data_IF_572610362046
#
_entry.id   IF_572610362046
#
_cell.length_a   1.000
_cell.length_b   1.000
_cell.length_c   1.000
_cell.angle_alpha   90.00
_cell.angle_beta   90.00
_cell.angle_gamma   90.00
#
_symmetry.space_group_name_H-M   'P 1'
#
loop_
_entity.id
_entity.type
_entity.pdbx_description
1 polymer ?
#
# COMPACT_ATOMS: atom_id res chain seq x y z
N UNK A 1 -13.35 19.76 16.95
CA UNK A 1 -12.84 19.88 15.36
C UNK A 1 -13.46 21.16 14.73
N UNK A 2 -13.09 22.77 15.62
CA UNK A 2 -12.90 23.83 14.86
C UNK A 2 -12.64 24.95 14.24
N UNK A 3 -12.85 24.23 12.56
CA UNK A 3 -12.03 24.59 11.85
C UNK A 3 -13.20 25.14 11.01
N UNK A 4 -12.73 26.46 10.08
CA UNK A 4 -13.40 27.33 9.20
C UNK A 4 -14.00 26.23 8.29
N UNK A 5 -15.45 26.51 7.21
CA UNK A 5 -15.57 26.50 6.17
C UNK A 5 -16.57 25.10 6.39
N UNK A 6 -17.85 25.13 6.82
CA UNK A 6 -19.30 24.78 7.03
C UNK A 6 -19.18 23.11 6.35
N UNK A 7 -18.97 22.95 5.10
CA UNK A 7 -19.10 21.83 4.40
C UNK A 7 -17.88 20.86 4.44
N UNK A 8 -16.98 21.29 4.40
CA UNK A 8 -15.66 20.05 4.70
C UNK A 8 -15.37 19.61 6.28
N UNK A 9 -16.35 20.58 6.97
CA UNK A 9 -15.88 20.41 8.59
C UNK A 9 -17.28 19.12 8.88
N UNK A 10 -18.66 19.82 8.04
CA UNK A 10 -19.67 18.70 7.78
C UNK A 10 -19.50 16.79 7.79
N UNK A 11 -18.68 17.14 6.04
CA UNK A 11 -18.27 15.75 6.20
C UNK A 11 -17.40 15.32 7.22
N UNK A 12 -16.30 15.97 7.83
CA UNK A 12 -15.57 15.09 8.40
C UNK A 12 -15.79 14.98 10.02
N UNK A 13 -17.14 15.61 10.70
CA UNK A 13 -17.59 14.89 11.63
C UNK A 13 -18.74 14.14 11.39
N UNK A 14 -19.06 14.07 9.79
CA UNK A 14 -19.97 12.31 9.56
C UNK A 14 -19.22 11.41 9.28
N UNK A 15 -18.28 11.42 8.93
CA UNK A 15 -17.36 10.51 8.76
C UNK A 15 -16.99 9.95 10.27
N UNK A 16 -16.36 10.57 11.01
CA UNK A 16 -16.12 10.88 12.27
C UNK A 16 -17.48 9.71 13.01
N UNK A 17 -18.32 10.42 13.06
CA UNK A 17 -19.65 9.40 13.69
C UNK A 17 -19.91 8.01 12.90
N UNK A 18 -19.64 8.20 11.89
CA UNK A 18 -20.21 6.73 11.33
C UNK A 18 -18.84 5.72 12.07
N UNK A 19 -17.21 6.24 11.67
CA UNK A 19 -16.57 5.68 11.74
C UNK A 19 -16.03 5.01 13.52
N UNK A 20 -15.93 6.17 14.17
CA UNK A 20 -15.94 6.16 15.66
C UNK A 20 -16.34 4.71 16.07
N UNK A 21 -17.62 4.89 15.69
CA UNK A 21 -18.16 3.33 16.85
C UNK A 21 -17.46 1.98 16.41
N UNK A 22 -17.06 1.68 15.10
CA UNK A 22 -16.31 0.74 14.83
C UNK A 22 -14.85 1.12 15.52
N UNK A 23 -14.26 2.38 15.41
CA UNK A 23 -13.04 1.71 16.19
C UNK A 23 -13.34 1.84 17.42
N UNK A 24 -14.39 2.20 18.55
CA UNK A 24 -14.62 1.65 19.55
C UNK A 24 -15.01 0.54 20.14
N UNK A 25 -15.35 -0.25 19.14
CA UNK A 25 -15.59 -2.14 18.86
C UNK A 25 -14.15 -2.62 18.79
N UNK A 26 -13.76 -2.10 18.16
CA UNK A 26 -12.03 -2.26 17.68
C UNK A 26 -11.53 -2.62 18.77
N UNK A 27 -11.20 -1.45 19.70
CA UNK A 27 -9.99 -1.56 20.76
C UNK A 27 -11.06 -1.84 21.76
N UNK A 28 -12.38 -2.19 22.43
CA UNK A 28 -12.89 -3.11 22.96
C UNK A 28 -12.51 -4.55 23.02
N UNK A 29 -12.57 -5.35 21.69
CA UNK A 29 -12.34 -6.24 21.61
C UNK A 29 -10.51 -6.82 21.72
N UNK A 30 -9.91 -5.21 21.08
CA UNK A 30 -8.45 -5.70 21.06
C UNK A 30 -8.03 -5.94 23.00
N UNK A 31 -8.46 -4.66 23.67
CA UNK A 31 -8.39 -4.61 25.40
C UNK A 31 -8.89 -6.20 25.75
N UNK A 32 -10.18 -6.81 25.57
CA UNK A 32 -11.00 -7.84 25.73
C UNK A 32 -9.88 -8.94 25.79
N UNK A 33 -8.78 -9.59 24.66
CA UNK A 33 -7.81 -10.33 24.44
C UNK A 33 -6.70 -10.55 25.32
N UNK A 34 -6.47 -9.42 26.49
CA UNK A 34 -5.56 -9.47 27.33
C UNK A 34 -6.02 -9.65 28.97
N UNK A 35 -5.65 -9.76 29.69
CA UNK A 35 -5.80 -10.08 31.33
C UNK A 35 -6.27 -8.42 31.96
N UNK A 36 -6.83 -8.59 33.00
CA UNK A 36 -6.88 -7.45 33.92
C UNK A 36 -5.75 -6.43 33.92
N UNK A 37 -4.13 -7.05 33.35
CA UNK A 37 -3.02 -5.88 33.76
C UNK A 37 -2.91 -4.72 32.44
N UNK A 38 -4.05 -4.94 31.30
CA UNK A 38 -4.13 -4.06 30.39
C UNK A 38 -4.59 -2.92 30.96
N UNK A 39 -5.48 -2.65 31.67
CA UNK A 39 -5.69 -1.38 32.44
C UNK A 39 -4.63 -0.48 32.84
N UNK A 40 -3.57 -0.81 33.34
CA UNK A 40 -2.52 -0.53 33.85
C UNK A 40 -1.13 -0.17 32.68
N UNK A 41 -1.64 -0.69 31.49
CA UNK A 41 -0.07 -0.65 30.51
C UNK A 41 -1.09 1.02 29.55
N UNK A 42 -0.23 1.42 29.23
CA UNK A 42 -0.60 2.55 28.32
C UNK A 42 -0.63 1.90 26.86
N UNK A 43 -2.07 2.51 26.56
CA UNK A 43 -2.12 1.59 24.97
C UNK A 43 -1.80 3.06 24.06
N UNK A 44 -1.14 2.88 23.07
CA UNK A 44 -0.81 4.02 22.29
C UNK A 44 -2.07 3.25 20.86
N UNK A 45 -2.42 4.43 19.94
CA UNK A 45 -2.49 4.22 18.30
C UNK A 45 -2.14 5.34 17.55
N UNK A 46 -1.38 4.96 16.27
CA UNK A 46 -0.92 5.47 15.31
C UNK A 46 -2.24 6.37 14.56
N UNK A 47 -1.98 7.78 14.73
CA UNK A 47 -3.03 8.52 13.87
C UNK A 47 -2.46 9.03 12.47
N UNK A 48 -3.38 9.31 11.84
CA UNK A 48 -3.08 9.84 10.15
C UNK A 48 -1.98 10.82 10.21
N UNK A 49 -1.33 11.58 10.69
CA UNK A 49 -0.56 12.29 11.07
C UNK A 49 1.09 12.26 11.45
N UNK A 50 0.85 10.65 11.29
CA UNK A 50 2.19 9.70 11.87
C UNK A 50 2.58 10.17 13.57
N UNK A 51 1.53 10.61 14.79
CA UNK A 51 1.77 10.74 15.77
C UNK A 51 0.73 9.55 16.05
N UNK A 52 1.26 9.08 17.68
CA UNK A 52 0.89 8.56 18.89
C UNK A 52 -0.23 9.00 19.54
N UNK A 53 -1.70 8.80 19.75
CA UNK A 53 -1.86 8.73 20.69
C UNK A 53 -3.20 8.14 21.59
N UNK A 54 -2.95 8.54 22.74
CA UNK A 54 -3.90 7.31 23.65
C UNK A 54 -5.23 6.74 23.34
N UNK A 55 -5.51 5.68 23.49
CA UNK A 55 -6.43 5.11 23.50
C UNK A 55 -8.00 5.73 23.67
N UNK A 56 -8.25 6.54 24.69
CA UNK A 56 -9.44 7.20 25.16
C UNK A 56 -9.45 8.67 24.03
N UNK A 57 -8.40 8.93 23.29
CA UNK A 57 -8.69 9.96 22.35
C UNK A 57 -8.63 9.57 20.81
N UNK A 58 -9.15 8.27 20.56
CA UNK A 58 -8.43 7.83 19.25
C UNK A 58 -10.03 7.59 18.54
N UNK A 59 -10.16 8.51 17.31
CA UNK A 59 -11.25 8.46 16.62
C UNK A 59 -11.46 8.09 15.78
N UNK A 60 -12.74 8.47 14.98
CA UNK A 60 -12.59 7.91 13.18
C UNK A 60 -11.72 8.24 12.08
N UNK A 61 -12.16 10.20 12.26
CA UNK A 61 -11.60 10.54 11.29
C UNK A 61 -10.01 10.48 11.68
N UNK A 62 -9.37 10.60 12.29
CA UNK A 62 -7.94 10.75 12.95
C UNK A 62 -7.77 9.40 12.62
N UNK A 63 -8.14 7.61 12.11
CA UNK A 63 -7.44 6.74 11.74
C UNK A 63 -7.37 6.20 10.75
N UNK A 64 -7.80 7.11 9.41
CA UNK A 64 -7.49 7.10 8.29
C UNK A 64 -6.25 7.36 8.00
N UNK A 65 -6.04 5.96 7.21
CA UNK A 65 -4.50 5.82 6.93
C UNK A 65 -3.53 5.82 7.97
N UNK A 66 -3.83 5.66 9.19
CA UNK A 66 -2.97 5.34 10.39
C UNK A 66 -2.15 4.28 10.18
N UNK A 67 -2.17 3.13 9.31
CA UNK A 67 -1.53 2.17 8.77
C UNK A 67 0.05 2.46 7.94
N UNK A 68 -0.30 3.29 7.31
CA UNK A 68 0.42 3.65 5.62
C UNK A 68 1.25 4.80 6.90
N UNK A 69 0.77 5.74 7.60
CA UNK A 69 1.72 6.74 8.33
C UNK A 69 2.56 6.01 9.20
N UNK A 70 2.34 4.98 9.51
CA UNK A 70 3.56 4.12 10.51
C UNK A 70 4.68 3.73 9.30
N UNK A 71 4.35 3.53 8.02
CA UNK A 71 5.02 3.05 7.31
C UNK A 71 6.20 4.15 6.94
N UNK A 72 5.03 5.12 6.39
CA UNK A 72 5.92 6.21 6.25
C UNK A 72 6.91 6.90 7.46
N UNK A 73 6.43 6.66 8.76
CA UNK A 73 7.66 6.94 9.95
C UNK A 73 8.81 5.93 9.98
N UNK A 74 8.38 5.00 9.59
CA UNK A 74 9.61 3.84 9.40
C UNK A 74 10.44 3.98 8.35
N UNK A 75 10.03 4.14 7.02
CA UNK A 75 11.23 4.12 6.00
C UNK A 75 12.05 5.54 6.04
N UNK A 76 11.31 7.06 7.11
CA UNK A 76 12.05 8.06 7.06
C UNK A 76 12.48 7.90 8.37
N UNK A 77 12.57 7.27 9.07
CA UNK A 77 14.04 7.31 10.02
C UNK A 77 14.49 6.23 9.61
N UNK A 78 14.50 4.98 8.53
CA UNK A 78 14.98 4.29 8.71
C UNK A 78 16.38 3.80 7.39
N UNK A 79 16.02 4.81 6.43
CA UNK A 79 16.53 4.71 4.92
C UNK A 79 17.75 5.56 5.26
N UNK A 80 18.75 4.41 5.60
CA UNK A 80 20.40 5.18 5.90
C UNK A 80 21.62 4.02 5.52
N UNK A 81 22.43 4.31 4.93
CA UNK A 81 23.67 3.51 5.35
C UNK A 81 25.23 4.44 5.05
N UNK A 82 26.18 3.89 5.54
CA UNK A 82 27.30 4.06 5.19
C UNK A 82 27.58 4.93 4.01
N UNK A 83 27.94 6.61 4.40
CA UNK A 83 28.02 7.27 3.10
C UNK A 83 26.79 8.24 2.94
N UNK A 84 25.67 7.73 2.91
CA UNK A 84 24.32 7.73 2.86
C UNK A 84 24.61 9.83 2.93
N UNK A 85 24.31 10.98 2.60
CA UNK A 85 24.28 12.16 2.64
C UNK A 85 22.98 12.47 3.89
N UNK A 86 23.77 13.33 4.27
CA UNK A 86 22.68 13.85 5.15
C UNK A 86 20.87 14.28 4.73
N UNK A 87 20.84 14.95 3.76
CA UNK A 87 20.07 15.45 2.85
C UNK A 87 19.19 14.48 1.96
N UNK A 88 19.27 13.26 2.36
CA UNK A 88 18.81 12.03 1.77
C UNK A 88 17.40 12.06 1.63
N UNK A 89 16.79 12.19 0.05
CA UNK A 89 15.49 12.71 -0.35
C UNK A 89 14.80 11.60 -0.47
N UNK A 90 13.88 10.44 0.28
CA UNK A 90 13.47 9.33 0.07
C UNK A 90 11.46 9.15 -0.50
N UNK A 91 11.57 8.41 -1.25
CA UNK A 91 10.05 8.18 -1.79
C UNK A 91 9.65 6.47 -0.87
N UNK A 92 8.85 6.49 -0.26
CA UNK A 92 7.81 5.33 0.35
C UNK A 92 7.47 4.80 -0.41
N UNK A 93 7.58 3.12 -0.54
CA UNK A 93 6.96 2.49 -1.67
C UNK A 93 6.54 1.10 -0.82
N UNK A 94 4.77 1.46 -0.66
CA UNK A 94 4.78 -0.11 0.34
C UNK A 94 3.93 -0.78 -0.26
N UNK A 95 4.07 -1.99 -0.96
CA UNK A 95 3.08 -2.60 -1.49
C UNK A 95 2.50 -3.59 -0.79
N UNK A 96 1.26 -3.98 -0.33
CA UNK A 96 1.03 -4.72 0.35
C UNK A 96 0.06 -5.91 -0.97
N UNK A 97 -1.27 -6.73 -0.19
CA UNK A 97 -2.31 -7.53 -1.56
C UNK A 97 -3.08 -6.88 -1.61
N UNK A 98 -3.42 -5.34 -1.39
CA UNK A 98 -4.52 -4.77 -2.17
C UNK A 98 -4.41 -3.02 -2.50
N UNK A 99 -3.67 -3.05 -2.17
CA UNK A 99 -3.18 -1.58 -2.44
C UNK A 99 -1.38 -1.20 -2.32
N UNK A 100 -0.98 -0.03 -3.12
CA UNK A 100 0.17 0.21 -2.96
C UNK A 100 0.13 1.70 -2.44
N UNK A 101 0.97 1.92 -1.00
CA UNK A 101 0.82 3.55 -0.60
C UNK A 101 2.20 4.51 -0.77
N UNK A 102 2.18 5.29 -1.48
CA UNK A 102 3.20 6.44 -1.40
C UNK A 102 3.61 7.62 -1.05
N UNK A 103 4.38 7.69 -0.40
CA UNK A 103 4.97 9.12 0.20
C UNK A 103 6.07 9.79 -0.11
N UNK A 104 6.60 11.07 0.18
CA UNK A 104 8.06 11.58 0.05
C UNK A 104 8.78 12.09 1.10
N UNK A 105 9.75 11.57 1.77
CA UNK A 105 10.14 12.22 2.73
C UNK A 105 11.21 13.14 2.21
N UNK A 106 11.80 14.30 2.52
CA UNK A 106 13.17 15.30 2.67
C UNK A 106 13.40 16.09 3.90
N UNK A 107 13.89 15.40 4.90
CA UNK A 107 14.57 16.03 6.25
C UNK A 107 12.91 16.18 7.30
N UNK A 108 11.46 16.88 6.40
CA UNK A 108 10.41 16.71 7.01
C UNK A 108 9.29 16.08 6.77
N UNK A 109 8.38 15.80 7.62
CA UNK A 109 6.67 15.25 6.91
C UNK A 109 6.60 15.73 6.48
N UNK A 110 5.65 15.52 5.29
CA UNK A 110 4.89 16.33 4.28
C UNK A 110 3.16 16.31 5.10
N UNK A 111 2.43 16.89 5.46
CA UNK A 111 1.10 17.03 5.93
C UNK A 111 0.17 17.96 5.18
N UNK A 112 -1.00 17.27 4.72
CA UNK A 112 -1.75 17.56 4.27
C UNK A 112 -3.15 17.76 4.79
N UNK A 113 -3.83 18.86 4.78
CA UNK A 113 -4.56 19.49 5.86
C UNK A 113 -6.80 19.24 5.40
N UNK A 114 -6.62 18.93 4.20
CA UNK A 114 -7.41 18.47 3.56
C UNK A 114 -7.27 17.59 2.36
N UNK A 115 -7.96 16.24 2.58
CA UNK A 115 -7.84 14.84 1.78
C UNK A 115 -9.14 15.07 1.37
N UNK A 116 -9.24 13.85 0.13
CA UNK A 116 -10.60 13.48 -0.16
C UNK A 116 -10.39 11.64 -0.48
N UNK A 117 -11.32 11.01 0.63
CA UNK A 117 -10.87 10.03 0.39
C UNK A 117 -12.18 8.98 -0.22
N UNK A 118 -12.44 8.44 -1.25
CA UNK A 118 -13.53 7.39 -1.35
C UNK A 118 -14.70 8.57 -2.10
N UNK A 119 -14.13 9.98 -2.19
CA UNK A 119 -15.34 11.11 -2.42
C UNK A 119 -15.69 11.82 -1.16
N UNK A 120 -15.31 11.01 -0.07
CA UNK A 120 -15.48 12.17 1.14
C UNK A 120 -14.17 12.79 1.83
N UNK A 121 -14.12 14.39 1.70
CA UNK A 121 -13.65 15.18 2.25
C UNK A 121 -13.44 15.10 3.58
N UNK A 122 -12.13 14.84 4.01
CA UNK A 122 -11.73 15.10 5.63
C UNK A 122 -10.55 16.00 6.00
N UNK A 123 -11.05 16.89 6.87
CA UNK A 123 -10.66 18.23 6.94
C UNK A 123 -9.72 17.96 8.23
N UNK A 124 -8.40 17.13 8.52
CA UNK A 124 -7.61 16.92 9.49
C UNK A 124 -6.55 17.11 8.67
N UNK A 125 -5.35 17.04 9.59
CA UNK A 125 -3.83 17.03 9.40
C UNK A 125 -3.94 15.18 9.72
N UNK A 126 -2.95 15.00 7.94
CA UNK A 126 -2.13 13.59 7.79
C UNK A 126 -1.24 13.79 7.05
N UNK A 127 -0.33 13.09 6.92
CA UNK A 127 0.96 12.22 6.39
C UNK A 127 0.59 12.64 4.63
N UNK A 128 0.57 13.42 3.79
CA UNK A 128 0.86 12.97 2.75
C UNK A 128 1.21 11.61 1.92
N UNK A 129 0.20 10.93 2.02
CA UNK A 129 0.33 9.65 1.40
C UNK A 129 -0.91 9.28 0.50
N UNK A 130 -0.27 8.46 -0.48
CA UNK A 130 -1.03 8.93 -2.11
C UNK A 130 -1.20 6.78 -2.02
N UNK A 131 -2.29 6.41 -2.31
CA UNK A 131 -2.84 4.96 -1.98
C UNK A 131 -3.43 4.69 -3.72
N UNK A 132 -2.61 3.98 -4.08
CA UNK A 132 -2.89 3.35 -5.44
C UNK A 132 -3.40 1.85 -5.56
N UNK A 133 -4.84 1.25 -6.30
CA UNK A 133 -5.29 -0.12 -5.98
C UNK A 133 -4.40 -1.06 -6.69
N UNK A 134 -3.18 -0.79 -6.33
CA UNK A 134 -2.23 -2.09 -7.24
C UNK A 134 -1.79 -2.48 -5.94
N UNK A 135 -1.78 -3.75 -6.35
CA UNK A 135 -0.97 -4.29 -4.61
C UNK A 135 -0.90 -6.10 -5.66
N UNK A 136 -0.74 -7.17 -5.17
CA UNK A 136 -0.30 -8.37 -5.33
C UNK A 136 -1.47 -9.14 -5.80
N UNK A 137 -2.65 -8.77 -4.71
CA UNK A 137 -4.33 -9.15 -5.21
C UNK A 137 -4.71 -8.51 -6.18
N UNK A 138 -4.11 -7.48 -7.01
CA UNK A 138 -5.04 -6.65 -8.08
C UNK A 138 -5.38 -8.15 -9.05
N UNK A 139 -6.42 -7.99 -9.69
CA UNK A 139 -6.91 -8.76 -10.94
C UNK A 139 -6.56 -8.67 -12.13
N UNK A 140 -6.12 -9.60 -12.59
CA UNK A 140 -6.09 -9.71 -14.21
C UNK A 140 -7.22 -9.84 -14.85
N UNK A 141 -6.91 -8.79 -16.45
CA UNK A 141 -8.24 -8.75 -17.04
C UNK A 141 -7.54 -8.90 -18.76
N UNK A 142 -7.99 -9.72 -19.33
CA UNK A 142 -7.56 -8.96 -20.82
C UNK A 142 -8.72 -8.24 -21.44
N UNK A 143 -9.30 -7.45 -22.11
CA UNK A 143 -10.27 -6.50 -22.42
C UNK A 143 -10.12 -5.95 -23.71
N UNK A 144 -10.23 -6.35 -25.29
CA UNK A 144 -10.48 -5.39 -26.52
C UNK A 144 -8.76 -5.24 -27.05
N UNK A 145 -8.04 -6.26 -26.49
CA UNK A 145 -6.41 -5.96 -26.85
C UNK A 145 -5.89 -5.66 -26.06
N UNK A 146 -6.39 -5.16 -25.11
CA UNK A 146 -5.15 -4.59 -23.79
C UNK A 146 -5.09 -5.20 -22.13
N UNK A 147 -4.28 -5.15 -21.56
CA UNK A 147 -4.15 -6.20 -20.51
C UNK A 147 -4.28 -4.43 -19.72
N UNK A 148 -5.31 -5.39 -18.25
CA UNK A 148 -6.13 -4.12 -17.37
C UNK A 148 -5.63 -4.96 -15.81
N UNK A 149 -5.09 -3.86 -14.98
CA UNK A 149 -4.96 -4.67 -13.87
C UNK A 149 -5.85 -3.83 -12.65
N UNK A 150 -6.18 -4.78 -11.85
CA UNK A 150 -7.06 -3.97 -10.98
C UNK A 150 -8.73 -2.89 -11.66
N UNK A 151 -8.90 -2.10 -10.80
CA UNK A 151 -8.48 -1.92 -9.40
C UNK A 151 -9.50 -2.97 -8.76
N UNK A 152 -10.30 -3.96 -9.15
CA UNK A 152 -10.59 -5.21 -8.05
C UNK A 152 -9.57 -5.73 -7.39
N UNK A 153 -9.68 -6.09 -6.43
CA UNK A 153 -8.55 -6.99 -5.88
C UNK A 153 -9.13 -8.73 -5.23
N UNK A 154 -8.14 -9.75 -5.14
CA UNK A 154 -8.63 -10.79 -5.27
C UNK A 154 -8.78 -11.05 -3.50
N UNK A 155 -7.97 -9.91 -2.91
CA UNK A 155 -7.63 -9.98 -1.51
C UNK A 155 -7.24 -11.25 -1.13
N UNK A 156 -6.97 -12.07 0.30
CA UNK A 156 -6.55 -13.05 0.96
C UNK A 156 -7.59 -13.97 0.85
N UNK A 157 -9.15 -13.81 0.15
CA UNK A 157 -10.22 -14.65 0.48
C UNK A 157 -10.86 -14.66 -0.65
N UNK A 158 -11.12 -15.36 -1.55
CA UNK A 158 -10.85 -15.76 -1.87
C UNK A 158 -9.29 -16.09 -2.28
N UNK A 159 -8.49 -14.95 -2.97
CA UNK A 159 -7.14 -14.63 -3.03
C UNK A 159 -6.42 -14.50 -4.15
N UNK A 160 -5.50 -14.79 -4.94
CA UNK A 160 -4.91 -15.10 -6.11
C UNK A 160 -5.07 -16.77 -6.25
N UNK A 161 -5.22 -17.08 -7.61
CA UNK A 161 -4.99 -18.84 -7.76
C UNK A 161 -4.28 -19.29 -7.18
N UNK A 162 -2.90 -18.45 -7.16
CA UNK A 162 -1.43 -19.82 -6.26
C UNK A 162 -2.14 -19.84 -4.71
N UNK A 163 -3.18 -19.42 -4.21
CA UNK A 163 -3.67 -19.28 -3.02
C UNK A 163 -4.25 -20.61 -2.73
N UNK A 164 -4.86 -21.42 -3.25
CA UNK A 164 -5.73 -22.75 -3.64
C UNK A 164 -6.88 -22.60 -3.10
N UNK A 165 -7.62 -21.57 -3.14
CA UNK A 165 -8.53 -21.18 -2.38
C UNK A 165 -9.62 -20.91 -3.64
N UNK A 166 -9.84 -20.66 -4.89
CA UNK A 166 -10.95 -20.67 -5.87
C UNK A 166 -10.76 -19.68 -6.57
N UNK A 167 -9.90 -18.64 -6.17
CA UNK A 167 -9.32 -17.23 -6.51
C UNK A 167 -9.55 -17.00 -7.96
N UNK A 168 -8.84 -15.49 -8.07
CA UNK A 168 -8.85 -14.80 -9.65
C UNK A 168 -7.47 -14.88 -9.94
N UNK A 169 -7.09 -14.75 -11.04
CA UNK A 169 -5.63 -14.65 -11.54
C UNK A 169 -4.97 -12.98 -10.98
N UNK A 170 -3.77 -12.92 -10.45
CA UNK A 170 -4.22 -11.82 -9.80
C UNK A 170 -2.19 -11.55 -10.27
N UNK A 171 -1.74 -10.52 -9.59
CA UNK A 171 -0.62 -9.46 -10.00
C UNK A 171 0.33 -10.65 -9.24
N UNK A 172 0.20 -11.12 -8.22
CA UNK A 172 0.79 -11.97 -7.56
C UNK A 172 1.27 -13.87 -8.37
N UNK A 173 0.05 -14.00 -9.01
CA UNK A 173 0.17 -15.03 -10.17
C UNK A 173 0.89 -15.34 -10.87
N UNK A 174 1.25 -13.64 -11.85
CA UNK A 174 2.02 -13.42 -12.63
C UNK A 174 3.83 -13.20 -12.18
N UNK A 175 3.60 -12.83 -10.93
CA UNK A 175 5.21 -13.31 -10.15
C UNK A 175 5.67 -14.40 -9.84
N UNK A 176 4.50 -15.14 -9.41
CA UNK A 176 4.89 -16.50 -9.47
C UNK A 176 5.38 -17.43 -10.51
N UNK A 177 4.25 -17.15 -11.86
CA UNK A 177 5.05 -17.75 -12.92
C UNK A 177 6.30 -17.65 -13.58
N UNK A 178 6.39 -15.84 -13.51
CA UNK A 178 7.83 -15.44 -13.94
C UNK A 178 8.94 -15.62 -12.62
N UNK A 179 9.07 -16.49 -11.71
CA UNK A 179 9.96 -17.30 -10.64
C UNK A 179 10.23 -15.38 -10.05
N UNK A 180 9.43 -14.66 -9.87
CA UNK A 180 9.66 -13.56 -9.29
C UNK A 180 9.83 -14.01 -7.33
N UNK A 181 8.36 -15.36 -6.87
CA UNK A 181 8.34 -15.39 -6.29
C UNK A 181 8.93 -17.22 -5.79
N UNK A 182 8.91 -17.60 -5.10
CA UNK A 182 9.63 -18.82 -5.21
C UNK A 182 9.15 -19.37 -3.73
N UNK A 183 7.42 -20.30 -4.27
CA UNK A 183 7.10 -21.12 -3.31
C UNK A 183 7.72 -21.92 -2.21
N UNK A 184 8.58 -22.14 -2.29
CA UNK A 184 9.87 -23.25 -1.46
C UNK A 184 9.45 -22.05 -0.42
N UNK A 185 10.55 -21.00 -0.59
CA UNK A 185 10.48 -20.10 0.67
C UNK A 185 9.16 -19.44 1.24
N UNK A 186 7.95 -19.65 0.93
CA UNK A 186 6.82 -19.36 1.59
C UNK A 186 6.12 -20.24 2.81
N UNK A 187 5.76 -19.71 3.54
CA UNK A 187 5.62 -20.59 4.77
C UNK A 187 4.28 -21.18 3.88
N UNK A 188 3.64 -23.36 4.01
CA UNK A 188 2.62 -23.32 3.97
C UNK A 188 1.34 -23.18 4.86
N UNK A 189 0.81 -21.38 4.19
CA UNK A 189 -0.36 -21.30 4.66
C UNK A 189 -1.74 -21.22 3.89
N UNK A 190 -1.48 -21.94 2.57
CA UNK A 190 -2.53 -21.63 1.16
C UNK A 190 -2.98 -22.84 1.25
N UNK A 191 -4.31 -23.13 0.44
CA UNK A 191 -4.98 -24.12 0.30
C UNK A 191 -6.08 -24.15 1.12
N UNK A 192 -7.54 -25.02 1.33
CA UNK A 192 -8.47 -25.19 2.45
C UNK A 192 -8.04 -25.35 3.47
N UNK A 193 -6.63 -26.43 3.85
CA UNK A 193 -6.60 -26.68 4.83
C UNK A 193 -5.41 -25.69 5.48
N UNK A 194 -5.12 -24.90 4.96
CA UNK A 194 -3.71 -23.93 5.00
C UNK A 194 -2.50 -24.41 5.79
N UNK A 195 -2.58 -25.34 4.60
CA UNK A 195 -1.06 -26.75 4.99
C UNK A 195 -0.24 -26.66 3.81
N UNK A 196 -0.89 -26.12 2.72
CA UNK A 196 -0.72 -26.31 1.33
C UNK A 196 0.47 -25.03 0.88
N UNK A 197 1.81 -25.17 -0.04
CA UNK A 197 2.57 -24.49 -0.74
C UNK A 197 1.90 -23.16 -1.82
N UNK A 198 1.58 -22.15 -2.24
CA UNK A 198 1.90 -21.71 -2.93
C UNK A 198 1.62 -22.76 -4.59
N UNK A 199 0.13 -22.49 -5.53
CA UNK A 199 0.42 -23.48 -6.58
C UNK A 199 0.85 -22.08 -7.98
N UNK A 200 2.42 -23.06 -8.28
CA UNK A 200 2.73 -22.29 -9.16
C UNK A 200 1.98 -23.01 -10.56
N UNK A 201 1.37 -24.17 -10.85
CA UNK A 201 0.86 -25.02 -11.24
C UNK A 201 -0.45 -24.26 -12.04
N UNK A 202 -1.12 -24.11 -10.77
CA UNK A 202 -2.95 -23.40 -11.09
C UNK A 202 -2.69 -21.86 -11.39
N UNK A 203 -1.37 -21.03 -11.17
CA UNK A 203 -1.19 -19.82 -11.94
C UNK A 203 -0.98 -19.82 -13.01
N UNK A 204 0.30 -20.89 -13.19
CA UNK A 204 0.15 -21.12 -15.14
C UNK A 204 -0.59 -21.56 -15.83
N UNK A 205 -1.41 -21.98 -15.48
CA UNK A 205 -2.81 -22.39 -16.22
C UNK A 205 -4.05 -21.20 -15.99
N UNK A 206 -3.96 -20.40 -15.27
CA UNK A 206 -4.56 -18.98 -14.85
C UNK A 206 -4.24 -18.27 -16.09
N UNK A 207 -2.96 -18.38 -16.23
CA UNK A 207 -2.37 -17.49 -17.44
C UNK A 207 -2.28 -17.79 -18.48
N UNK A 208 -2.35 -18.77 -18.40
CA UNK A 208 -2.30 -19.34 -20.11
C UNK A 208 -3.57 -19.23 -20.80
N UNK A 209 -4.84 -19.54 -19.73
CA UNK A 209 -6.16 -18.87 -20.21
C UNK A 209 -6.25 -17.69 -20.68
N UNK A 210 -5.51 -16.52 -19.75
CA UNK A 210 -5.60 -14.99 -20.31
C UNK A 210 -4.30 -15.13 -21.96
N UNK A 211 -3.44 -16.03 -22.09
CA UNK A 211 -2.74 -15.94 -23.33
C UNK A 211 -3.41 -16.54 -24.38
N UNK A 212 -4.36 -17.84 -24.04
CA UNK A 212 -5.07 -17.55 -25.18
C UNK A 212 -6.09 -16.65 -25.75
N UNK A 213 -6.81 -16.27 -24.87
CA UNK A 213 -7.73 -14.99 -24.81
C UNK A 213 -6.84 -13.71 -25.69
N UNK A 214 -5.43 -13.73 -25.55
CA UNK A 214 -4.80 -12.60 -25.71
C UNK A 214 -4.44 -12.67 -27.38
N UNK A 215 -3.94 -14.28 -27.12
CA UNK A 215 -3.57 -14.74 -28.60
C UNK A 215 -4.87 -14.87 -29.85
N UNK A 216 -6.00 -14.76 -29.11
CA UNK A 216 -7.16 -15.17 -30.42
C UNK A 216 -7.37 -13.51 -30.58
N UNK A 217 -7.36 -12.59 -29.82
CA UNK A 217 -7.53 -11.46 -30.36
C UNK A 217 -6.07 -10.85 -31.22
N UNK A 218 -4.93 -10.98 -30.79
CA UNK A 218 -3.65 -10.77 -31.80
C UNK A 218 -3.97 -11.29 -33.43
N UNK A 219 -4.31 -12.91 -33.21
CA UNK A 219 -4.22 -12.96 -34.80
C UNK A 219 -5.24 -12.67 -35.27
N UNK A 220 -6.57 -12.50 -35.00
CA UNK A 220 -7.10 -11.55 -35.60
C UNK A 220 -6.82 -10.16 -36.37
N UNK A 221 -5.93 -9.53 -34.90
CA UNK A 221 -5.42 -8.31 -36.18
C UNK A 221 -4.09 -7.83 -36.61
N UNK A 222 -3.71 -9.40 -37.08
CA UNK A 222 -1.73 -9.71 -37.32
C UNK A 222 -0.66 -9.68 -36.60
N UNK A 223 -1.15 -9.36 -34.73
CA UNK A 223 0.02 -9.14 -33.98
C UNK A 223 0.57 -10.82 -33.69
N UNK A 224 1.63 -10.70 -33.33
CA UNK A 224 2.45 -11.63 -33.01
C UNK A 224 1.92 -12.44 -31.68
N UNK A 225 1.93 -13.64 -31.79
CA UNK A 225 0.98 -14.58 -30.57
C UNK A 225 2.55 -14.19 -29.62
N UNK A 226 1.96 -14.31 -28.13
CA UNK A 226 2.67 -14.43 -26.77
C UNK A 226 2.92 -15.62 -26.07
N UNK A 227 4.02 -15.85 -25.62
CA UNK A 227 3.82 -16.80 -24.53
C UNK A 227 3.39 -16.40 -23.39
N UNK A 228 2.99 -17.45 -22.17
CA UNK A 228 2.70 -16.96 -20.79
C UNK A 228 3.55 -15.73 -20.28
N UNK A 229 4.70 -16.49 -20.02
CA UNK A 229 5.70 -15.63 -19.62
C UNK A 229 5.52 -13.95 -20.02
N UNK A 230 5.40 -13.91 -21.22
CA UNK A 230 5.25 -12.47 -22.01
C UNK A 230 4.29 -11.79 -21.20
N UNK A 231 3.13 -12.63 -21.74
CA UNK A 231 1.56 -12.05 -20.80
C UNK A 231 1.53 -11.77 -19.27
N UNK A 232 2.24 -12.73 -18.99
CA UNK A 232 2.54 -12.27 -17.22
C UNK A 232 3.56 -11.16 -17.18
N UNK A 233 4.53 -11.03 -18.02
CA UNK A 233 5.21 -9.47 -17.91
C UNK A 233 5.02 -8.49 -18.51
N UNK A 234 3.69 -8.59 -19.38
CA UNK A 234 2.89 -7.66 -19.47
C UNK A 234 1.92 -6.98 -18.47
N UNK A 235 1.08 -7.82 -17.82
CA UNK A 235 0.59 -7.71 -16.73
C UNK A 235 1.16 -6.87 -16.01
N UNK A 236 2.76 -7.23 -15.28
CA UNK A 236 3.17 -6.65 -14.28
C UNK A 236 3.88 -5.42 -14.83
N UNK A 237 4.37 -5.05 -15.93
CA UNK A 237 4.40 -4.09 -16.53
C UNK A 237 3.32 -2.81 -16.36
N UNK A 238 1.93 -3.16 -16.59
CA UNK A 238 1.27 -2.72 -16.58
C UNK A 238 0.84 -2.23 -14.91
N UNK A 239 1.10 -3.31 -14.12
CA UNK A 239 0.69 -2.93 -12.70
C UNK A 239 1.68 -1.82 -12.14
N UNK A 240 3.14 -2.10 -12.97
CA UNK A 240 4.30 -0.93 -12.29
C UNK A 240 4.13 0.21 -12.96
N UNK A 241 3.86 0.24 -13.90
CA UNK A 241 3.16 1.90 -14.65
C UNK A 241 1.75 2.77 -13.63
N UNK A 242 1.30 1.75 -13.24
CA UNK A 242 -0.36 2.42 -12.56
C UNK A 242 0.71 2.53 -11.03
N UNK A 243 1.48 2.01 -10.84
CA UNK A 243 2.17 2.88 -9.24
C UNK A 243 3.17 3.62 -9.75
N UNK A 244 3.68 4.09 -10.76
CA UNK A 244 4.49 5.11 -10.51
C UNK A 244 3.74 6.16 -10.74
N UNK A 245 2.47 6.30 -11.37
CA UNK A 245 1.39 7.52 -11.63
C UNK A 245 1.55 8.44 -9.85
N UNK A 246 1.58 7.60 -9.23
CA UNK A 246 1.14 8.68 -7.92
C UNK A 246 2.30 8.88 -7.87
N UNK A 247 3.77 8.28 -7.84
CA UNK A 247 5.01 8.52 -7.18
C UNK A 247 5.07 9.84 -8.02
N UNK A 248 4.96 10.46 -9.20
CA UNK A 248 4.97 11.46 -10.17
C UNK A 248 4.20 12.35 -9.63
N UNK A 249 3.29 12.25 -9.45
CA UNK A 249 2.06 13.31 -9.09
C UNK A 249 2.87 13.59 -7.49
N UNK A 250 3.32 13.32 -6.55
CA UNK A 250 3.98 13.55 -5.19
C UNK A 250 5.10 14.14 -5.79
N UNK A 251 6.02 14.31 -6.65
CA UNK A 251 7.46 14.37 -7.25
C UNK A 251 7.15 15.36 -8.33
N UNK A 252 7.44 14.91 -9.61
CA UNK A 252 7.58 15.52 -10.61
C UNK A 252 6.28 16.81 -10.87
N UNK A 253 5.10 16.58 -10.61
CA UNK A 253 3.81 17.20 -10.49
C UNK A 253 4.58 18.33 -9.12
N UNK A 254 5.10 18.35 -8.16
CA UNK A 254 5.16 19.32 -7.34
C UNK A 254 7.04 19.77 -7.53
N UNK A 255 7.51 19.92 -8.90
CA UNK A 255 8.76 20.41 -9.16
C UNK A 255 10.09 19.67 -8.90
N UNK A 256 9.90 18.44 -8.06
CA UNK A 256 11.07 17.53 -7.61
C UNK A 256 11.45 16.52 -8.54
N UNK A 257 12.52 16.32 -8.66
CA UNK A 257 13.38 15.22 -9.40
C UNK A 257 13.02 13.84 -8.67
N UNK A 258 12.42 12.99 -9.28
CA UNK A 258 12.26 11.74 -8.71
C UNK A 258 13.44 10.83 -8.72
N UNK A 259 14.56 11.00 -9.68
CA UNK A 259 15.54 10.53 -10.03
C UNK A 259 16.45 11.02 -9.24
N UNK A 260 16.95 11.97 -7.95
CA UNK A 260 17.03 12.36 -6.55
C UNK A 260 17.32 11.57 -5.87
N UNK A 261 15.81 10.80 -5.93
CA UNK A 261 15.51 10.35 -4.35
C UNK A 261 16.07 8.67 -4.66
N UNK A 262 16.07 8.33 -3.19
CA UNK A 262 15.68 6.71 -2.81
C UNK A 262 14.54 6.29 -3.08
N UNK A 263 14.56 5.28 -3.63
CA UNK A 263 13.03 4.46 -3.66
C UNK A 263 13.49 3.14 -1.98
N UNK A 264 12.74 3.57 -0.87
CA UNK A 264 12.70 2.58 -0.04
C UNK A 264 11.54 1.82 -0.04
N UNK A 265 12.07 0.56 -0.59
CA UNK A 265 10.48 -0.35 -0.61
C UNK A 265 10.27 -1.20 0.78
N UNK A 266 9.07 -1.87 0.83
CA UNK A 266 8.52 -2.45 1.97
C UNK A 266 7.11 -2.35 1.36
N UNK A 267 6.44 -3.59 2.52
CA UNK A 267 5.24 -4.39 2.34
C UNK A 267 5.80 -5.60 1.80
N UNK A 268 4.85 -6.72 2.12
CA UNK A 268 4.99 -7.72 1.59
C UNK A 268 5.09 -8.14 0.13
N UNK A 269 4.97 -7.23 -0.81
CA UNK A 269 4.75 -7.20 -2.66
C UNK A 269 5.62 -6.26 -3.10
N UNK A 270 6.18 -5.34 -2.37
CA UNK A 270 6.67 -4.08 -3.15
C UNK A 270 8.11 -4.59 -3.57
N UNK A 271 8.86 -5.36 -2.95
CA UNK A 271 10.51 -6.01 -3.59
C UNK A 271 10.52 -6.26 -4.81
N UNK A 272 9.05 -6.67 -5.25
CA UNK A 272 9.01 -7.97 -6.28
C UNK A 272 8.89 -6.75 -7.60
N UNK A 273 8.33 -5.51 -7.05
CA UNK A 273 8.46 -4.77 -8.20
C UNK A 273 9.47 -3.48 -8.25
N UNK A 274 10.38 -3.31 -6.78
CA UNK A 274 10.84 -2.39 -6.66
C UNK A 274 12.13 -2.03 -8.11
N UNK A 275 12.53 -3.02 -8.19
CA UNK A 275 13.47 -2.30 -9.85
C UNK A 275 13.45 -1.82 -11.00
N UNK A 276 12.11 -2.55 -11.08
CA UNK A 276 11.21 -1.93 -12.58
C UNK A 276 10.66 -0.33 -12.40
N UNK A 277 9.92 -0.43 -11.16
CA UNK A 277 9.65 0.92 -10.66
C UNK A 277 10.61 2.32 -10.49
N UNK A 278 11.83 1.93 -9.93
CA UNK A 278 12.69 2.48 -9.85
C UNK A 278 13.20 2.77 -10.89
N UNK A 279 13.53 2.26 -11.92
CA UNK A 279 14.14 2.25 -13.50
C UNK A 279 13.31 3.08 -14.25
N UNK A 280 11.27 2.96 -14.48
CA UNK A 280 10.42 3.83 -14.96
C UNK A 280 10.69 5.34 -14.16
N UNK A 281 11.19 5.58 -12.90
CA UNK A 281 11.36 7.18 -12.29
C UNK A 281 12.55 7.13 -12.65
N UNK A 282 13.63 6.67 -12.94
CA UNK A 282 15.19 6.98 -13.22
C UNK A 282 15.87 7.26 -11.85
N UNK A 283 15.48 6.53 -10.81
CA UNK A 283 15.84 6.30 -9.44
C UNK A 283 16.86 5.55 -9.43
N UNK A 284 18.42 6.09 -9.40
CA UNK A 284 19.41 4.94 -9.19
C UNK A 284 19.17 4.05 -7.66
N UNK A 285 19.01 4.65 -6.94
CA UNK A 285 19.12 3.50 -5.79
C UNK A 285 17.75 3.15 -5.04
N UNK A 286 17.59 1.51 -4.74
CA UNK A 286 16.35 1.24 -3.89
C UNK A 286 17.07 0.91 -2.45
N UNK A 287 16.42 1.13 -1.64
CA UNK A 287 16.15 0.40 -0.45
C UNK A 287 15.81 -0.57 0.67
N UNK A 288 16.07 -1.47 0.51
CA UNK A 288 14.64 -2.58 1.20
C UNK A 288 15.32 -3.00 2.37
N UNK A 289 15.18 -2.32 3.39
CA UNK A 289 15.13 -2.48 5.24
C UNK A 289 15.09 -4.23 5.26
N UNK A 290 15.85 -4.09 6.28
CA UNK A 290 15.72 -5.84 7.34
C UNK A 290 14.31 -6.26 7.92
N UNK A 291 13.36 -5.72 7.55
CA UNK A 291 12.17 -5.27 8.68
C UNK A 291 11.22 -5.18 7.21
N UNK A 292 11.28 -4.92 6.29
CA UNK A 292 10.43 -4.36 5.42
C UNK A 292 8.88 -5.26 5.21
N UNK A 293 9.05 -6.23 5.29
CA UNK A 293 7.67 -7.12 5.73
C UNK A 293 6.39 -6.80 6.62
N UNK A 294 7.01 -5.65 7.54
CA UNK A 294 6.81 -4.95 9.03
C UNK A 294 6.64 -3.47 9.26
N UNK A 295 7.67 -3.06 8.15
CA UNK A 295 8.54 -1.73 8.36
C UNK A 295 7.17 -1.03 8.78
N UNK A 296 6.11 -0.89 8.58
CA UNK A 296 4.91 -0.04 9.24
C UNK A 296 4.22 -0.09 10.77
N UNK A 297 4.99 -1.29 11.40
CA UNK A 297 4.85 -1.98 13.01
C UNK A 297 6.30 -1.29 13.55
N UNK A 298 7.88 -1.57 12.98
CA UNK A 298 8.81 -0.71 13.15
C UNK A 298 8.41 0.96 13.39
N UNK A 299 8.09 1.45 12.26
CA UNK A 299 7.56 3.00 12.21
C UNK A 299 6.69 3.54 13.30
N UNK A 300 5.45 2.60 13.91
CA UNK A 300 4.93 2.64 14.52
C UNK A 300 5.42 2.76 15.91
N UNK A 301 6.65 1.88 16.61
CA UNK A 301 7.22 1.61 17.79
C UNK A 301 8.44 3.18 17.45
N UNK A 302 8.81 3.85 16.50
CA UNK A 302 9.47 4.77 16.62
C UNK A 302 8.32 5.77 16.25
N UNK A 303 7.60 6.29 16.80
CA UNK A 303 7.05 7.53 16.43
C UNK A 303 6.65 8.06 18.44
N UNK A 304 6.43 9.11 17.75
CA UNK A 304 6.21 9.97 19.48
C UNK A 304 4.81 10.41 19.43
N UNK A 305 4.68 10.67 20.80
CA UNK A 305 2.93 10.66 20.64
C UNK A 305 2.66 12.26 21.01
N UNK A 306 1.98 12.79 20.17
CA UNK A 306 1.37 14.25 19.78
C UNK A 306 0.44 14.02 20.35
N UNK A 307 -0.05 15.30 20.69
CA UNK A 307 -1.13 16.30 20.93
C UNK A 307 -1.12 17.43 19.70
N UNK A 308 -2.60 17.37 19.33
CA UNK A 308 -2.80 18.73 18.04
C UNK A 308 -4.20 19.41 18.96
N UNK A 309 -3.83 20.79 19.01
CA UNK A 309 -4.85 21.47 19.64
C UNK A 309 -4.78 22.74 18.28
N UNK A 310 -6.10 22.61 18.01
CA UNK A 310 -6.49 24.00 16.71
C UNK A 310 -7.58 24.68 17.09
N UNK A 311 -7.34 26.25 17.07
CA UNK A 311 -7.86 27.23 17.10
C UNK A 311 -8.40 28.13 16.39
N UNK A 312 -9.53 28.48 15.84
CA UNK A 312 -10.05 29.78 14.63
C UNK A 312 -10.06 31.16 15.10
N UNK A 313 -9.10 31.64 14.42
CA UNK A 313 -8.36 32.98 14.67
C UNK A 313 -9.67 33.81 13.97
N UNK A 314 -10.30 34.97 14.82
CA UNK A 314 -10.98 35.56 13.70
C UNK A 314 -10.06 37.28 13.78
N UNK A 315 -9.56 37.16 12.74
CA UNK A 315 -9.09 38.32 12.12
C UNK A 315 -10.10 39.11 11.50
#
# INVERSE_FOLDING_TARGET
MPVVKMVPRGFTATADAYLSPHIVRYVTAFQAGFDAGIARVPVYFMQSDGGLTEVGSFSGHRAILSGPAGGYVGYARTTAWTGAPPSLQVIGFDMGGTSTDVSRYAGHFEHVFESTTAGVTIQAPQLDINTVAAGGGSRLFFEAGAFRVGPESAGAHPGPVCYRKGGYPAVTDANVVLGRLLPEHFPKIFGPSEKEALDAAGSREALAELAEACNAWASRHGAPAKSVDEVALGFVAVANEAMCRPIRALTQMRGYDASKHVLACFGGAGAQHACAVAQALGIKTVFVHRCAGILSAVGIGLAEVVHEAREPLAE
#
